data_IF_889034157710
#
_entry.id   IF_889034157710
#
_cell.length_a   1.000
_cell.length_b   1.000
_cell.length_c   1.000
_cell.angle_alpha   90.00
_cell.angle_beta   90.00
_cell.angle_gamma   90.00
#
_symmetry.space_group_name_H-M   'P 1'
#
loop_
_entity.id
_entity.type
_entity.pdbx_description
1 polymer ?
#
# COMPACT_ATOMS: atom_id res chain seq x y z
N UNK A 1 9.08 1.87 6.01
CA UNK A 1 8.63 3.29 6.01
C UNK A 1 7.02 3.24 5.96
N UNK A 2 6.07 4.42 6.24
CA UNK A 2 4.95 4.21 6.10
C UNK A 2 4.31 5.46 5.43
N UNK A 3 3.11 4.76 5.10
CA UNK A 3 1.95 5.66 4.22
C UNK A 3 0.75 5.26 4.60
N UNK A 4 0.25 6.67 5.13
CA UNK A 4 -0.72 6.69 5.91
C UNK A 4 -2.30 7.47 5.18
N UNK A 5 -3.41 7.05 4.99
CA UNK A 5 -4.74 7.66 4.66
C UNK A 5 -4.34 8.44 2.82
N UNK A 6 -3.17 7.86 2.62
CA UNK A 6 -3.21 8.36 0.92
C UNK A 6 -4.05 8.39 0.05
N UNK A 7 -4.61 9.24 -1.06
CA UNK A 7 -5.72 9.19 -1.66
C UNK A 7 -5.70 9.42 -2.99
N UNK A 8 -5.41 8.63 -4.03
CA UNK A 8 -4.82 8.90 -5.20
C UNK A 8 -4.17 7.85 -5.60
N UNK A 9 -3.14 7.85 -6.48
CA UNK A 9 -2.31 6.80 -7.34
C UNK A 9 -1.21 7.01 -6.55
N UNK A 10 -0.42 5.49 -6.37
CA UNK A 10 0.69 5.34 -5.77
C UNK A 10 1.79 4.16 -6.80
N UNK A 11 2.67 4.68 -7.08
CA UNK A 11 3.68 3.59 -7.90
C UNK A 11 5.07 3.35 -6.65
N UNK A 12 5.27 2.63 -6.38
CA UNK A 12 6.68 1.91 -5.36
C UNK A 12 6.85 1.47 -6.47
N UNK A 13 8.39 1.08 -6.94
CA UNK A 13 9.49 0.27 -7.22
C UNK A 13 10.67 0.20 -6.19
N UNK A 14 11.44 -1.04 -6.73
CA UNK A 14 12.67 -1.58 -5.71
C UNK A 14 13.70 -0.30 -6.61
N UNK A 15 14.30 -0.56 -6.06
CA UNK A 15 15.86 0.18 -6.43
C UNK A 15 17.38 -0.60 -5.13
N UNK A 16 18.26 -0.42 -6.07
CA UNK A 16 19.35 -1.35 -5.20
C UNK A 16 20.33 -0.23 -4.05
N UNK A 17 20.09 1.09 -4.55
CA UNK A 17 21.09 1.72 -3.76
C UNK A 17 20.33 1.97 -2.27
N UNK A 18 21.26 2.38 -1.30
CA UNK A 18 20.70 2.73 -0.21
C UNK A 18 19.91 4.30 -0.59
N UNK A 19 18.49 4.70 -0.33
CA UNK A 19 18.01 5.53 0.38
C UNK A 19 16.47 5.61 -0.15
N UNK A 20 15.77 6.49 -0.17
CA UNK A 20 14.62 7.20 -0.32
C UNK A 20 14.26 7.93 -1.49
N UNK A 21 13.04 7.81 -2.63
CA UNK A 21 13.21 8.73 -3.35
C UNK A 21 11.97 9.01 -3.57
N UNK A 22 11.02 9.99 -3.47
CA UNK A 22 9.80 10.52 -3.61
C UNK A 22 9.98 11.49 -4.12
N UNK A 23 8.64 11.30 -5.18
CA UNK A 23 8.05 12.46 -6.14
C UNK A 23 6.28 12.58 -5.84
N UNK A 24 6.09 13.88 -5.76
CA UNK A 24 4.89 14.65 -5.38
C UNK A 24 4.21 15.07 -6.63
N UNK A 25 2.79 14.37 -7.35
CA UNK A 25 2.49 15.32 -8.63
C UNK A 25 1.24 15.29 -8.04
N UNK A 26 0.28 16.34 -8.09
CA UNK A 26 -0.80 17.03 -7.88
C UNK A 26 -1.82 18.62 -7.23
N UNK A 27 -2.50 18.70 -7.51
CA UNK A 27 -2.90 20.40 -7.43
C UNK A 27 -2.31 20.91 -5.47
N UNK A 28 -2.04 22.19 -5.80
CA UNK A 28 -1.64 22.53 -4.50
C UNK A 28 -1.95 22.29 -3.47
N UNK A 29 -3.31 22.44 -3.54
CA UNK A 29 -4.09 22.06 -2.44
C UNK A 29 -4.18 20.46 -1.75
N UNK A 30 -4.05 19.53 -2.77
CA UNK A 30 -3.47 18.22 -2.48
C UNK A 30 -2.29 17.84 -1.77
N UNK A 31 -1.15 18.62 -2.22
CA UNK A 31 0.38 18.85 -1.67
C UNK A 31 -0.04 19.94 -0.17
N UNK A 32 -0.69 20.49 -0.19
CA UNK A 32 -0.78 21.41 1.35
C UNK A 32 -1.18 20.26 2.46
N UNK A 33 -2.51 19.36 1.91
CA UNK A 33 -3.04 18.73 2.58
C UNK A 33 -1.85 16.86 3.01
N UNK A 34 -0.41 17.15 2.26
CA UNK A 34 0.22 15.99 3.11
C UNK A 34 1.47 16.43 3.96
N UNK A 35 1.22 15.31 5.18
CA UNK A 35 2.32 15.39 5.92
C UNK A 35 3.72 14.37 5.75
N UNK A 36 4.87 14.83 5.30
CA UNK A 36 5.97 14.40 5.31
C UNK A 36 6.96 14.33 6.27
N UNK A 37 7.14 13.24 7.10
CA UNK A 37 8.00 13.64 8.09
C UNK A 37 8.71 12.23 8.56
N UNK A 38 10.10 12.62 8.92
CA UNK A 38 10.57 11.27 9.57
C UNK A 38 10.33 11.04 11.23
N UNK A 39 10.30 10.13 12.00
CA UNK A 39 10.06 9.64 13.00
C UNK A 39 10.62 8.44 13.61
N UNK A 40 11.18 8.16 14.44
CA UNK A 40 12.18 6.79 14.40
C UNK A 40 13.13 6.29 13.51
N UNK A 41 13.32 6.32 12.71
CA UNK A 41 14.08 5.93 11.74
C UNK A 41 13.04 5.68 10.48
N UNK A 42 11.65 5.97 10.54
CA UNK A 42 10.58 5.68 10.09
C UNK A 42 10.49 7.22 8.84
N UNK A 43 10.48 6.75 7.59
CA UNK A 43 9.67 8.08 7.06
C UNK A 43 7.98 8.05 6.91
N UNK A 44 7.25 8.81 7.35
CA UNK A 44 5.92 8.60 7.35
C UNK A 44 5.64 10.06 5.85
N UNK A 45 4.51 8.83 5.00
CA UNK A 45 3.77 10.12 4.25
C UNK A 45 2.37 9.92 4.23
N UNK A 46 1.64 11.17 5.22
CA UNK A 46 0.23 11.27 5.41
C UNK A 46 -0.40 12.03 4.97
N UNK A 47 -1.61 11.72 4.34
CA UNK A 47 -2.76 12.79 4.14
C UNK A 47 -3.38 13.27 5.22
N UNK A 48 -3.38 14.58 5.54
CA UNK A 48 -4.37 14.94 6.91
C UNK A 48 -5.84 15.52 6.27
N UNK A 49 -6.62 14.06 7.43
CA UNK A 49 -7.95 14.14 7.31
C UNK A 49 -8.41 15.06 7.57
N UNK A 50 -7.90 16.15 8.20
CA UNK A 50 -9.03 17.54 8.48
C UNK A 50 -7.60 18.68 8.73
N UNK A 51 -7.60 19.09 7.39
CA UNK A 51 -6.69 20.29 7.10
C UNK A 51 -7.35 21.57 7.66
N UNK A 52 -6.76 22.21 8.51
CA UNK A 52 -6.89 23.88 9.48
C UNK A 52 -7.03 24.54 8.58
N UNK A 53 -7.92 25.74 8.66
CA UNK A 53 -8.04 27.11 8.07
C UNK A 53 -6.59 27.34 7.21
N UNK A 54 -5.61 27.24 8.07
CA UNK A 54 -4.28 27.66 7.60
C UNK A 54 -3.65 26.26 6.79
N UNK A 55 -3.92 26.27 5.87
CA UNK A 55 -3.04 25.17 4.41
C UNK A 55 -1.77 25.38 4.17
N UNK A 56 -0.66 24.67 4.57
CA UNK A 56 0.58 25.13 4.57
C UNK A 56 0.81 23.53 4.59
N UNK A 57 2.16 22.59 3.45
CA UNK A 57 2.60 21.64 3.12
C UNK A 57 3.74 21.66 4.75
N UNK A 58 3.83 20.45 5.68
CA UNK A 58 4.40 20.48 6.66
C UNK A 58 5.68 19.65 6.64
N UNK A 59 6.82 19.68 5.81
CA UNK A 59 7.74 18.89 6.45
C UNK A 59 8.53 19.10 7.32
N UNK A 60 8.33 18.17 8.74
CA UNK A 60 9.09 18.24 9.56
C UNK A 60 10.01 17.13 9.86
N UNK A 61 11.49 17.19 9.26
CA UNK A 61 12.54 16.55 8.42
C UNK A 61 13.69 16.46 9.65
N UNK A 62 13.88 15.41 10.75
CA UNK A 62 15.02 14.98 11.41
C UNK A 62 15.55 14.31 10.96
N UNK A 63 17.19 14.85 10.86
CA UNK A 63 18.58 14.02 10.25
C UNK A 63 18.45 12.39 10.02
N UNK A 64 18.18 12.03 8.91
CA UNK A 64 19.57 10.87 8.08
C UNK A 64 19.59 10.70 7.35
N UNK A 65 21.11 10.53 6.44
CA UNK A 65 21.63 11.20 5.51
C UNK A 65 21.13 10.44 3.69
N UNK A 66 20.03 9.24 3.93
CA UNK A 66 19.56 8.84 2.88
C UNK A 66 18.23 9.06 1.55
N UNK A 67 17.96 11.00 1.76
CA UNK A 67 16.74 11.06 1.46
C UNK A 67 17.11 11.87 0.23
N UNK A 68 17.17 11.62 -0.97
CA UNK A 68 16.93 12.52 -2.26
C UNK A 68 16.00 13.12 -2.51
N UNK A 69 15.98 13.79 -3.28
CA UNK A 69 14.64 14.97 -4.31
C UNK A 69 14.82 15.43 -5.45
N UNK A 70 14.04 15.63 -6.16
CA UNK A 70 14.95 16.51 -7.45
C UNK A 70 13.75 17.42 -7.61
N UNK A 71 13.82 18.27 -8.14
CA UNK A 71 12.95 19.68 -8.69
C UNK A 71 12.69 19.58 -10.18
N UNK A 72 12.05 19.96 -10.78
CA UNK A 72 11.63 20.56 -12.12
C UNK A 72 10.36 21.07 -12.26
N UNK A 73 10.51 22.32 -13.64
CA UNK A 73 9.39 23.37 -13.96
C UNK A 73 7.98 22.70 -14.07
N UNK A 74 6.86 22.97 -13.76
CA UNK A 74 5.73 22.65 -14.06
C UNK A 74 5.21 22.14 -13.00
N UNK A 75 4.10 22.75 -12.14
CA UNK A 75 3.27 22.50 -11.17
C UNK A 75 3.46 21.44 -10.09
N UNK A 76 5.01 21.55 -9.90
CA UNK A 76 5.40 19.72 -8.68
C UNK A 76 6.57 20.62 -8.11
N UNK A 77 5.85 19.96 -6.83
CA UNK A 77 6.71 20.34 -5.55
C UNK A 77 7.77 18.93 -5.16
N UNK A 78 9.54 19.89 -4.54
CA UNK A 78 9.99 18.08 -4.67
C UNK A 78 10.78 18.94 -3.09
N UNK A 79 11.45 18.04 -2.68
CA UNK A 79 12.50 18.08 -1.26
C UNK A 79 13.22 19.46 -0.86
N UNK A 80 14.63 19.07 -0.60
CA UNK A 80 15.65 17.75 -0.75
C UNK A 80 16.21 17.66 0.87
N UNK A 81 16.51 16.42 1.01
CA UNK A 81 17.02 15.78 2.79
C UNK A 81 18.58 16.11 2.46
N UNK A 82 19.24 17.09 2.37
CA UNK A 82 20.70 17.15 3.09
C UNK A 82 21.23 18.38 3.12
N UNK A 83 20.76 19.17 3.32
CA UNK A 83 20.96 20.67 4.03
C UNK A 83 20.66 21.83 3.25
N UNK A 84 20.19 21.56 2.13
CA UNK A 84 19.63 22.68 1.00
C UNK A 84 17.81 22.66 1.54
N UNK A 85 17.15 24.37 1.72
CA UNK A 85 15.99 24.51 1.64
C UNK A 85 15.36 24.20 0.40
N UNK A 86 14.36 23.56 -0.16
CA UNK A 86 13.19 24.67 -1.15
C UNK A 86 12.00 24.89 -0.80
N UNK A 87 11.58 25.78 -1.24
CA UNK A 87 10.91 27.11 -1.09
C UNK A 87 9.28 26.36 -1.88
N UNK A 88 8.31 26.65 -0.86
CA UNK A 88 7.31 26.69 -1.74
C UNK A 88 7.13 27.73 -2.43
N UNK A 89 7.14 27.85 -4.05
CA UNK A 89 6.90 29.09 -4.16
C UNK A 89 5.54 29.22 -4.66
N UNK A 90 4.67 30.34 -4.59
CA UNK A 90 3.04 30.98 -4.47
C UNK A 90 2.65 31.41 -5.03
N UNK A 91 3.40 31.52 -7.08
CA UNK A 91 2.40 31.78 -7.99
C UNK A 91 0.80 31.60 -7.88
N UNK A 92 -0.06 32.60 -7.38
CA UNK A 92 -1.77 32.51 -7.33
C UNK A 92 -2.16 32.39 -8.54
N UNK A 93 -2.49 31.56 -10.12
CA UNK A 93 -2.87 31.66 -10.65
C UNK A 93 -4.77 31.01 -10.74
N UNK A 94 -5.13 32.26 -10.33
CA UNK A 94 -6.75 31.60 -10.28
C UNK A 94 -7.43 31.64 -12.08
N UNK A 95 -6.91 30.63 -12.52
CA UNK A 95 -7.40 30.30 -13.46
C UNK A 95 -8.41 29.26 -13.32
N UNK A 96 -9.44 29.65 -12.97
CA UNK A 96 -11.11 28.12 -13.19
C UNK A 96 -11.28 28.26 -14.73
N UNK A 97 -10.42 27.18 -14.58
CA UNK A 97 -10.96 26.18 -15.95
C UNK A 97 -11.94 24.89 -15.37
N UNK A 98 -12.64 24.49 -15.82
CA UNK A 98 -13.41 22.95 -15.81
C UNK A 98 -12.35 22.01 -15.89
N UNK A 99 -11.47 21.83 -15.67
CA UNK A 99 -10.02 20.65 -15.89
C UNK A 99 -10.13 19.38 -14.46
N UNK A 100 -10.90 18.75 -14.50
CA UNK A 100 -11.03 17.53 -13.89
C UNK A 100 -9.47 17.73 -12.75
N UNK A 101 -9.44 17.64 -11.72
CA UNK A 101 -8.23 18.15 -11.20
C UNK A 101 -7.26 17.10 -10.74
N UNK A 102 -6.75 16.31 -11.54
CA UNK A 102 -5.76 15.50 -11.88
C UNK A 102 -5.40 14.58 -10.25
N UNK A 103 -5.41 13.42 -10.35
CA UNK A 103 -4.88 12.68 -8.86
C UNK A 103 -3.69 12.82 -8.49
N UNK A 104 -3.77 13.15 -7.05
CA UNK A 104 -2.68 12.92 -6.56
C UNK A 104 -2.10 11.48 -6.67
N UNK A 105 -0.60 11.89 -7.46
CA UNK A 105 0.10 10.78 -7.79
C UNK A 105 1.20 10.90 -6.69
N UNK A 106 1.95 9.63 -6.44
CA UNK A 106 3.21 9.26 -5.62
C UNK A 106 4.40 8.20 -6.12
N UNK A 107 5.01 8.70 -6.41
CA UNK A 107 6.09 7.61 -7.47
C UNK A 107 7.44 7.57 -5.92
N UNK A 108 7.43 6.44 -5.69
CA UNK A 108 8.37 5.91 -4.85
C UNK A 108 9.50 4.84 -5.08
N UNK A 109 10.73 5.32 -5.07
CA UNK A 109 11.86 4.01 -5.33
C UNK A 109 12.49 3.42 -3.77
N UNK A 110 12.57 2.79 -3.13
CA UNK A 110 12.29 1.95 -1.89
C UNK A 110 13.30 0.76 -2.12
N UNK A 111 14.56 0.45 -1.41
CA UNK A 111 15.43 -0.29 -1.07
C UNK A 111 14.72 -1.53 -1.01
N UNK A 112 15.07 -2.55 -1.43
CA UNK A 112 13.98 -3.73 -1.75
C UNK A 112 13.38 -4.49 -0.07
N UNK A 113 14.56 -4.42 0.68
CA UNK A 113 14.80 -4.86 2.24
C UNK A 113 13.62 -4.13 3.03
N UNK A 114 13.73 -2.97 2.48
CA UNK A 114 12.79 -2.16 3.01
C UNK A 114 11.46 -1.90 3.97
N UNK A 115 11.45 -2.39 4.96
CA UNK A 115 10.03 -2.54 5.52
C UNK A 115 8.85 -1.85 5.19
N UNK A 116 7.45 -1.98 4.66
CA UNK A 116 6.43 -0.87 3.90
C UNK A 116 5.21 -0.67 4.98
N UNK A 117 5.04 -0.15 5.54
CA UNK A 117 3.58 0.02 5.87
C UNK A 117 3.03 1.06 5.18
N UNK A 118 1.23 0.71 4.31
CA UNK A 118 0.33 1.13 3.79
C UNK A 118 -1.02 0.94 4.77
N UNK A 119 -1.30 2.37 5.30
CA UNK A 119 -2.74 2.02 5.93
C UNK A 119 -3.59 3.04 5.11
N UNK A 120 -5.05 2.50 5.06
CA UNK A 120 -6.10 3.77 4.69
C UNK A 120 -6.30 4.09 3.26
N UNK A 121 -5.50 2.90 2.17
CA UNK A 121 -4.88 3.67 1.31
C UNK A 121 -6.41 3.82 0.21
N UNK A 122 -6.75 5.13 -0.24
CA UNK A 122 -7.77 5.35 -1.22
C UNK A 122 -7.49 5.60 -2.84
N UNK A 123 -7.94 4.69 -4.19
CA UNK A 123 -7.16 4.92 -5.19
C UNK A 123 -6.77 3.48 -5.44
N UNK A 124 -5.30 3.80 -6.20
CA UNK A 124 -4.66 3.05 -6.80
C UNK A 124 -3.23 2.79 -6.22
N UNK A 125 -2.69 1.70 -5.95
CA UNK A 125 -1.13 1.04 -6.24
C UNK A 125 -0.51 -0.05 -7.23
N UNK A 126 0.30 0.30 -7.39
CA UNK A 126 1.27 -0.22 -8.25
C UNK A 126 2.85 -0.98 -7.53
N UNK A 127 3.27 -1.46 -7.17
CA UNK A 127 3.93 -2.17 -5.84
C UNK A 127 4.91 -3.27 -6.70
N UNK A 128 6.08 -2.75 -6.80
CA UNK A 128 7.23 -3.53 -7.13
C UNK A 128 7.83 -4.80 -6.45
N UNK A 129 8.48 -5.50 -6.59
CA UNK A 129 8.94 -6.60 -5.87
C UNK A 129 9.68 -5.64 -4.12
N UNK A 130 8.66 -6.47 -3.49
CA UNK A 130 9.39 -6.56 -1.81
C UNK A 130 9.66 -7.39 -1.10
N UNK A 131 11.24 -7.57 -1.08
CA UNK A 131 11.63 -8.43 -0.19
C UNK A 131 12.07 -8.04 1.65
N UNK A 132 11.43 -7.12 2.07
CA UNK A 132 11.21 -7.06 3.31
C UNK A 132 9.51 -6.76 3.43
N UNK A 133 9.00 -6.71 4.71
CA UNK A 133 8.15 -7.05 4.98
C UNK A 133 7.22 -6.00 4.88
N UNK A 134 5.92 -6.69 4.22
CA UNK A 134 5.09 -5.51 3.84
C UNK A 134 3.44 -5.76 5.09
N UNK A 135 2.72 -4.11 5.56
CA UNK A 135 1.54 -4.36 6.30
C UNK A 135 0.81 -3.38 5.22
N UNK A 136 0.12 -4.14 4.93
CA UNK A 136 -1.07 -3.34 3.66
C UNK A 136 -2.28 -3.21 4.11
N UNK A 137 -3.27 -2.04 4.32
CA UNK A 137 -4.46 -1.72 4.52
C UNK A 137 -4.87 -1.05 3.30
N UNK A 138 -5.86 -1.72 2.29
CA UNK A 138 -6.73 -1.17 1.31
C UNK A 138 -8.33 -0.45 1.96
N UNK A 139 -8.52 1.13 2.28
CA UNK A 139 -9.71 0.80 2.48
C UNK A 139 -10.30 1.63 1.21
N UNK A 140 -10.32 1.82 -0.01
CA UNK A 140 -10.76 1.97 -1.29
C UNK A 140 -10.28 2.02 -2.39
N UNK A 141 -10.92 0.98 -3.37
CA UNK A 141 -9.65 0.91 -4.92
C UNK A 141 -8.98 -0.50 -5.06
N UNK A 142 -7.14 0.00 -4.99
CA UNK A 142 -7.01 -1.56 -6.02
C UNK A 142 -5.42 -1.33 -5.17
N UNK A 143 -4.92 -2.25 -4.69
CA UNK A 143 -3.37 -2.98 -5.17
C UNK A 143 -2.98 -4.07 -5.67
N UNK A 144 -1.97 -3.70 -6.60
CA UNK A 144 -1.24 -4.64 -7.17
C UNK A 144 0.07 -4.57 -7.15
N UNK A 145 0.71 -5.64 -6.25
CA UNK A 145 1.38 -6.25 -5.84
C UNK A 145 2.81 -7.46 -6.77
N UNK A 146 3.89 -7.04 -7.51
CA UNK A 146 4.76 -7.94 -8.37
C UNK A 146 5.36 -9.17 -7.88
N UNK A 147 5.86 -8.83 -6.29
CA UNK A 147 6.02 -10.06 -5.69
C UNK A 147 6.67 -9.71 -4.17
N UNK A 148 5.72 -9.97 -3.22
CA UNK A 148 6.18 -10.46 -1.97
C UNK A 148 6.69 -11.45 -1.07
N UNK A 149 7.55 -11.11 -0.34
CA UNK A 149 7.74 -12.33 1.41
C UNK A 149 7.24 -11.96 1.92
N UNK A 150 7.42 -12.25 3.48
CA UNK A 150 6.39 -11.85 4.56
C UNK A 150 5.39 -10.50 4.41
N UNK A 151 3.87 -10.83 4.12
CA UNK A 151 3.34 -10.05 4.23
C UNK A 151 1.85 -9.86 4.75
N UNK A 152 1.45 -9.18 5.65
CA UNK A 152 0.02 -8.67 5.78
C UNK A 152 -0.74 -7.74 5.10
N UNK A 153 -2.04 -8.08 4.24
CA UNK A 153 -2.89 -7.77 3.38
C UNK A 153 -4.41 -7.89 4.17
N UNK A 154 -4.73 -6.48 4.27
CA UNK A 154 -5.98 -6.32 4.84
C UNK A 154 -6.65 -5.55 3.65
N UNK A 155 -8.50 -5.81 3.56
CA UNK A 155 -9.41 -5.05 3.06
C UNK A 155 -10.30 -4.64 4.19
N UNK A 156 -10.22 -3.08 4.75
CA UNK A 156 -11.37 -2.42 5.60
C UNK A 156 -12.74 -2.27 4.72
N UNK A 157 -12.44 -1.71 3.44
CA UNK A 157 -13.77 -0.81 2.98
C UNK A 157 -13.87 -1.66 1.34
N UNK A 158 -13.94 -0.97 0.39
CA UNK A 158 -14.40 -1.41 -1.12
C UNK A 158 -13.14 -1.37 -2.05
N UNK A 159 -12.43 -2.91 -2.48
CA UNK A 159 -11.54 -2.82 -3.00
C UNK A 159 -10.98 -4.27 -3.24
N UNK A 160 -9.98 -4.13 -4.74
CA UNK A 160 -9.03 -5.40 -4.66
C UNK A 160 -7.59 -5.65 -3.93
N UNK A 161 -6.80 -6.86 -3.99
CA UNK A 161 -5.96 -6.75 -3.96
C UNK A 161 -5.19 -7.51 -4.50
N UNK A 162 -4.07 -7.59 -5.80
CA UNK A 162 -3.57 -9.06 -6.58
C UNK A 162 -2.56 -8.89 -6.02
N UNK A 163 -1.56 -10.11 -6.37
CA UNK A 163 -0.45 -10.11 -5.91
C UNK A 163 0.47 -11.45 -7.02
N UNK A 164 1.08 -11.20 -7.47
CA UNK A 164 2.03 -11.66 -8.57
C UNK A 164 2.42 -13.32 -8.07
N UNK A 165 3.61 -12.73 -7.19
CA UNK A 165 4.00 -14.22 -6.61
C UNK A 165 4.18 -13.55 -4.98
N UNK A 166 3.98 -14.85 -4.20
CA UNK A 166 4.11 -14.94 -2.56
C UNK A 166 5.08 -15.72 -2.23
N UNK A 167 5.94 -15.34 -1.42
CA UNK A 167 6.51 -16.50 -0.28
C UNK A 167 6.80 -16.34 1.12
N UNK A 168 7.49 -17.01 1.73
CA UNK A 168 7.36 -17.06 3.55
C UNK A 168 5.98 -16.88 3.76
N UNK A 169 5.42 -16.00 4.67
CA UNK A 169 4.43 -15.80 5.65
C UNK A 169 3.29 -14.63 4.90
N UNK A 170 2.22 -15.20 4.93
CA UNK A 170 0.98 -14.46 4.29
C UNK A 170 -0.47 -14.24 5.13
N UNK A 171 -0.86 -13.58 5.96
CA UNK A 171 -1.81 -12.81 6.65
C UNK A 171 -2.20 -11.96 5.65
N UNK A 172 -3.74 -12.58 5.46
CA UNK A 172 -4.77 -12.23 4.81
C UNK A 172 -6.59 -12.04 5.47
N UNK A 173 -6.71 -10.69 5.28
CA UNK A 173 -7.78 -10.32 6.03
C UNK A 173 -8.59 -9.52 5.13
N UNK A 174 -9.48 -9.80 5.01
CA UNK A 174 -10.74 -8.78 4.25
C UNK A 174 -12.45 -8.77 5.40
N UNK A 175 -12.40 -7.67 6.11
CA UNK A 175 -13.39 -6.93 6.61
C UNK A 175 -14.45 -6.43 6.07
N UNK A 176 -13.97 -5.73 4.81
CA UNK A 176 -15.09 -4.87 3.92
C UNK A 176 -15.87 -5.70 2.85
N UNK A 177 -15.89 -4.97 1.76
CA UNK A 177 -16.23 -5.96 0.50
C UNK A 177 -14.82 -6.04 -0.10
N UNK A 178 -14.80 -6.92 -0.82
CA UNK A 178 -13.22 -7.00 -1.86
C UNK A 178 -12.86 -8.56 -2.52
N UNK A 179 -11.77 -8.48 -2.85
CA UNK A 179 -11.42 -9.71 -3.15
C UNK A 179 -9.84 -9.49 -3.14
N UNK A 180 -8.88 -10.85 -2.94
CA UNK A 180 -7.78 -11.01 -2.56
C UNK A 180 -7.11 -12.28 -3.32
N UNK A 181 -6.34 -12.12 -4.40
CA UNK A 181 -6.16 -12.85 -5.66
C UNK A 181 -4.45 -13.07 -5.32
N UNK A 182 -3.48 -14.27 -5.43
CA UNK A 182 -2.48 -14.09 -5.61
C UNK A 182 -1.96 -15.88 -6.68
N UNK A 183 -1.19 -15.45 -7.67
CA UNK A 183 -1.02 -15.85 -8.63
C UNK A 183 0.12 -16.95 -8.93
N UNK A 184 0.78 -16.92 -7.56
CA UNK A 184 2.09 -18.06 -7.74
C UNK A 184 2.21 -17.98 -5.95
N UNK A 185 2.25 -19.06 -5.25
CA UNK A 185 2.64 -19.02 -3.86
C UNK A 185 3.51 -19.78 -3.69
N UNK A 186 4.13 -19.65 -2.64
CA UNK A 186 5.47 -20.48 -1.86
C UNK A 186 5.14 -20.02 -0.77
N UNK A 187 4.35 -20.67 0.10
CA UNK A 187 4.29 -19.92 1.61
C UNK A 187 4.76 -21.22 2.90
N UNK A 188 5.54 -20.70 3.81
CA UNK A 188 5.49 -21.58 4.85
C UNK A 188 4.05 -21.33 5.80
N UNK A 189 3.84 -20.50 5.79
CA UNK A 189 2.11 -20.33 6.41
C UNK A 189 1.37 -19.11 5.61
N UNK A 190 -0.06 -19.72 5.78
CA UNK A 190 -0.76 -18.79 4.95
C UNK A 190 -2.21 -19.25 6.36
N UNK A 191 -2.26 -17.49 6.45
CA UNK A 191 -3.51 -17.03 7.43
C UNK A 191 -4.75 -16.46 6.25
N UNK A 192 -5.76 -16.94 6.24
CA UNK A 192 -6.83 -16.62 5.86
C UNK A 192 -8.02 -15.83 6.28
N UNK A 193 -8.65 -15.23 6.44
CA UNK A 193 -9.73 -14.60 7.38
C UNK A 193 -10.67 -13.79 6.33
N UNK A 194 -11.43 -14.42 5.73
CA UNK A 194 -12.88 -13.71 5.03
C UNK A 194 -14.33 -13.41 6.52
N UNK A 195 -13.79 -12.17 6.16
CA UNK A 195 -15.25 -11.84 7.76
C UNK A 195 -16.11 -10.44 7.02
N UNK A 196 -16.00 -10.14 5.81
CA UNK A 196 -16.84 -9.17 5.18
C UNK A 196 -17.57 -10.14 4.08
N UNK A 197 -17.64 -9.60 2.61
CA UNK A 197 -17.97 -9.60 1.26
C UNK A 197 -16.89 -9.86 0.34
N UNK A 198 -16.66 -11.04 -0.19
CA UNK A 198 -15.77 -11.24 -1.40
C UNK A 198 -15.32 -12.77 -1.22
N UNK A 199 -14.19 -12.71 -1.68
CA UNK A 199 -13.58 -14.04 -2.12
C UNK A 199 -11.89 -14.30 -1.73
N UNK A 200 -10.88 -14.94 -1.45
CA UNK A 200 -9.87 -15.38 -1.19
C UNK A 200 -9.51 -16.47 -2.50
N UNK A 201 -8.42 -16.00 -2.89
CA UNK A 201 -7.95 -17.25 -4.36
C UNK A 201 -6.43 -17.01 -4.19
N UNK A 202 -5.90 -18.07 -3.72
CA UNK A 202 -4.23 -18.38 -3.93
C UNK A 202 -4.00 -19.94 -4.52
N UNK A 203 -3.12 -19.35 -5.55
CA UNK A 203 -3.00 -20.33 -6.45
C UNK A 203 -1.41 -20.56 -6.20
N UNK A 204 -0.74 -22.07 -6.28
CA UNK A 204 0.49 -22.92 -5.67
C UNK A 204 0.32 -23.26 -4.78
N UNK A 205 1.28 -23.53 -3.38
CA UNK A 205 1.19 -24.13 -2.41
C UNK A 205 1.73 -23.31 -1.45
N UNK A 206 1.03 -24.19 -0.11
CA UNK A 206 1.75 -23.42 1.53
C UNK A 206 1.75 -24.85 1.98
N UNK A 207 2.62 -24.50 2.68
CA UNK A 207 3.12 -25.84 3.67
C UNK A 207 1.98 -25.90 4.94
N UNK A 208 1.58 -25.11 5.71
CA UNK A 208 0.50 -24.93 6.60
C UNK A 208 -0.21 -23.94 6.41
N UNK A 209 -1.87 -24.29 6.67
CA UNK A 209 -3.04 -23.36 6.38
C UNK A 209 -3.84 -22.89 7.61
N UNK A 210 -4.24 -22.09 7.80
CA UNK A 210 -5.53 -21.92 8.92
C UNK A 210 -6.36 -20.89 7.76
N UNK A 211 -7.65 -21.50 7.76
CA UNK A 211 -8.82 -20.91 6.51
C UNK A 211 -9.96 -21.04 7.76
N UNK A 212 -10.42 -18.82 7.46
CA UNK A 212 -11.51 -18.94 8.61
C UNK A 212 -12.66 -18.03 7.50
N UNK A 213 -13.87 -18.21 7.50
CA UNK A 213 -14.68 -17.82 6.62
C UNK A 213 -15.68 -17.48 7.82
N UNK A 214 -16.26 -16.37 7.72
CA UNK A 214 -17.15 -15.99 9.05
C UNK A 214 -18.36 -15.01 7.92
N UNK A 215 -17.78 -14.65 7.46
CA UNK A 215 -18.77 -13.28 6.06
C UNK A 215 -19.65 -14.24 5.25
N UNK A 216 -19.43 -13.76 4.17
CA UNK A 216 -20.54 -14.03 2.78
C UNK A 216 -19.37 -14.26 1.20
N UNK A 217 -18.97 -15.33 0.53
CA UNK A 217 -17.94 -15.66 -0.28
C UNK A 217 -17.42 -16.98 -0.25
N UNK A 218 -16.00 -17.01 -0.60
CA UNK A 218 -15.10 -18.11 -0.92
C UNK A 218 -14.03 -17.94 -0.17
N UNK A 219 -12.76 -18.97 -0.17
CA UNK A 219 -11.64 -19.07 0.05
C UNK A 219 -11.60 -20.10 -0.73
N UNK A 220 -10.30 -20.15 -1.58
CA UNK A 220 -9.89 -20.88 -2.44
C UNK A 220 -8.23 -21.29 -2.43
N UNK A 221 -7.84 -22.00 -2.05
CA UNK A 221 -6.26 -22.28 -2.00
C UNK A 221 -6.00 -24.18 -2.79
N UNK A 222 -5.07 -23.76 -3.86
CA UNK A 222 -4.95 -24.91 -5.10
C UNK A 222 -4.35 -26.43 -3.95
N UNK A 223 -2.99 -25.98 -3.13
CA UNK A 223 -2.57 -26.61 -2.48
C UNK A 223 -2.15 -26.71 -1.00
N UNK A 224 -1.98 -27.41 0.00
CA UNK A 224 -1.57 -27.47 1.26
C UNK A 224 -1.16 -28.54 1.46
N UNK A 225 0.45 -28.94 1.95
CA UNK A 225 1.12 -29.86 2.08
C UNK A 225 0.76 -30.73 3.54
N UNK A 226 0.18 -29.85 4.58
CA UNK A 226 -0.16 -30.78 5.98
C UNK A 226 -1.80 -30.34 5.90
N UNK A 227 -2.27 -30.60 6.90
CA UNK A 227 -3.77 -30.80 6.97
C UNK A 227 -4.32 -29.36 7.20
N UNK A 228 -5.13 -28.63 6.32
CA UNK A 228 -5.64 -27.66 6.86
C UNK A 228 -6.64 -27.28 8.20
N UNK A 229 -6.08 -26.16 8.86
CA UNK A 229 -6.95 -25.62 9.90
C UNK A 229 -8.47 -25.17 9.29
N UNK A 230 -9.59 -25.44 8.96
CA UNK A 230 -10.58 -25.26 8.45
C UNK A 230 -11.42 -24.53 9.19
N UNK A 231 -12.47 -22.95 9.43
CA UNK A 231 -13.55 -22.58 10.31
C UNK A 231 -14.29 -21.80 9.09
N UNK A 232 -15.35 -22.68 8.86
CA UNK A 232 -16.81 -22.17 8.29
C UNK A 232 -17.67 -21.84 9.16
N UNK A 233 -18.35 -20.22 9.56
CA UNK A 233 -19.20 -19.75 10.46
C UNK A 233 -20.29 -18.83 9.33
N UNK A 234 -20.33 -18.61 8.27
CA UNK A 234 -20.35 -17.58 7.54
C UNK A 234 -21.54 -18.25 6.40
N UNK A 235 -21.61 -17.84 5.09
CA UNK A 235 -22.22 -18.25 4.25
C UNK A 235 -21.23 -18.41 2.27
N UNK A 236 -20.81 -19.58 2.08
CA UNK A 236 -20.01 -19.90 1.02
C UNK A 236 -19.58 -21.61 1.32
N UNK A 237 -17.95 -21.01 1.10
CA UNK A 237 -16.99 -22.25 0.82
C UNK A 237 -15.42 -22.08 1.35
N UNK A 238 -15.17 -22.81 1.71
CA UNK A 238 -13.54 -23.10 2.26
C UNK A 238 -13.48 -24.55 1.30
N UNK A 239 -12.33 -24.14 0.15
CA UNK A 239 -11.69 -25.43 -0.95
C UNK A 239 -10.61 -25.32 -0.96
N UNK A 240 -9.98 -26.61 -0.45
CA UNK A 240 -8.29 -26.53 -0.95
C UNK A 240 -8.35 -28.14 -1.30
N UNK A 241 -7.65 -27.68 -2.81
CA UNK A 241 -7.74 -28.36 -4.56
C UNK A 241 -6.92 -29.86 -3.77
N UNK A 242 -6.45 -30.07 -2.83
CA UNK A 242 -5.63 -31.39 -2.93
C UNK A 242 -6.53 -31.90 -1.15
N UNK A 243 -7.44 -31.32 -1.00
CA UNK A 243 -8.14 -31.97 0.44
C UNK A 243 -9.96 -32.17 0.11
#
# INVERSE_FOLDING_TARGET
MSIENFSGELLITSQPEPGIRLKLTGSKRQLDDLDITTRNGVLHLRMQQNPGTSRSTRINTLTNSSVMAFASNGSTTHLIINGQKIISDSSNRSDDSDQEAEPLSAELMLPAKLPLTITGLRGQARIGARSGPVDATLAAGTMDFAALHDARLRVTGSGNIQVGTAQGQLDITIKGSGNIQVADARLSLLEAQLKGVGSIHIKGQAEQAELRLRGTGSIYVDSVLQQPRTSLSGVGSITVGNW
#
